data_IF_602771387482
#
_entry.id   IF_602771387482
#
_cell.length_a   1.000
_cell.length_b   1.000
_cell.length_c   1.000
_cell.angle_alpha   90.00
_cell.angle_beta   90.00
_cell.angle_gamma   90.00
#
_symmetry.space_group_name_H-M   'P 1'
#
loop_
_entity.id
_entity.type
_entity.pdbx_description
1 polymer ?
#
# COMPACT_ATOMS: atom_id res chain seq x y z
N UNK A 1 33.72 -17.79 -7.40
CA UNK A 1 33.98 -16.44 -7.26
C UNK A 1 32.56 -16.02 -7.25
N UNK A 2 32.07 -15.49 -5.92
CA UNK A 2 30.81 -15.30 -5.60
C UNK A 2 30.50 -13.52 -5.82
N UNK A 3 30.06 -14.00 -6.88
CA UNK A 3 29.26 -12.15 -7.65
C UNK A 3 28.54 -11.98 -6.19
N UNK A 4 29.15 -10.59 -5.78
CA UNK A 4 27.90 -9.98 -5.18
C UNK A 4 27.30 -8.76 -5.46
N UNK A 5 26.33 -9.68 -6.04
CA UNK A 5 24.81 -8.16 -6.62
C UNK A 5 24.71 -7.17 -5.68
N UNK A 6 25.04 -6.29 -6.07
CA UNK A 6 24.71 -4.85 -4.94
C UNK A 6 23.12 -5.07 -4.72
N UNK A 7 23.21 -5.39 -3.19
CA UNK A 7 21.88 -5.04 -3.20
C UNK A 7 20.86 -3.36 -3.15
N UNK A 8 19.64 -3.74 -4.26
CA UNK A 8 19.47 -2.13 -4.94
C UNK A 8 18.88 -1.96 -3.19
N UNK A 9 19.52 -0.46 -2.56
CA UNK A 9 18.37 0.36 -1.53
C UNK A 9 17.84 1.19 -2.15
N UNK A 10 16.54 0.88 -1.46
CA UNK A 10 15.32 1.99 -1.50
C UNK A 10 16.00 3.21 -1.58
N UNK A 11 15.71 4.04 -2.86
CA UNK A 11 16.33 5.44 -2.79
C UNK A 11 15.36 6.49 -1.96
N UNK A 12 16.22 7.62 -1.32
CA UNK A 12 15.51 8.04 -0.27
C UNK A 12 14.67 9.46 -1.02
N UNK A 13 13.39 9.34 -0.94
CA UNK A 13 12.60 10.64 -0.90
C UNK A 13 11.80 10.74 -0.41
N UNK A 14 11.28 12.05 -0.34
CA UNK A 14 9.99 12.22 0.51
C UNK A 14 8.79 11.37 0.08
N UNK A 15 8.43 10.63 1.15
CA UNK A 15 7.37 9.42 1.37
C UNK A 15 6.08 9.72 1.10
N UNK A 16 5.05 9.35 1.25
CA UNK A 16 3.22 9.94 0.89
C UNK A 16 2.93 10.45 1.79
N UNK A 17 2.45 11.55 1.76
CA UNK A 17 2.01 11.79 3.26
C UNK A 17 0.85 10.94 4.01
N UNK A 18 0.99 11.47 4.94
CA UNK A 18 -0.07 10.07 5.76
C UNK A 18 -1.50 10.87 5.31
N UNK A 19 -2.26 9.66 5.23
CA UNK A 19 -3.94 9.46 4.76
C UNK A 19 -5.11 9.71 5.06
N UNK A 20 -5.56 11.32 4.86
CA UNK A 20 -6.82 11.24 5.69
C UNK A 20 -8.08 10.91 4.63
N UNK A 21 -9.32 10.49 4.61
CA UNK A 21 -9.81 10.20 4.01
C UNK A 21 -11.00 10.93 2.99
N UNK A 22 -10.48 11.91 2.74
CA UNK A 22 -11.31 12.99 2.07
C UNK A 22 -11.12 12.84 0.19
N UNK A 23 -12.19 12.68 -0.22
CA UNK A 23 -11.79 12.25 -1.82
C UNK A 23 -10.72 13.12 -2.24
N UNK A 24 -10.05 14.03 -2.32
CA UNK A 24 -9.41 14.57 -3.19
C UNK A 24 -7.67 13.95 -2.30
N UNK A 25 -8.11 14.00 -1.63
CA UNK A 25 -6.57 12.99 -0.95
C UNK A 25 -6.34 11.68 -0.92
N UNK A 26 -7.38 10.79 -1.44
CA UNK A 26 -7.27 9.79 -1.36
C UNK A 26 -6.45 9.62 -2.75
N UNK A 27 -6.86 10.25 -3.46
CA UNK A 27 -6.52 10.51 -5.08
C UNK A 27 -5.25 10.71 -5.39
N UNK A 28 -4.91 11.70 -4.49
CA UNK A 28 -3.46 12.65 -3.89
C UNK A 28 -2.05 11.37 -3.23
N UNK A 29 -2.81 10.90 -2.41
CA UNK A 29 -2.19 9.91 -1.55
C UNK A 29 -2.20 8.45 -2.72
N UNK A 30 -3.00 7.83 -3.49
CA UNK A 30 -2.65 7.06 -3.71
C UNK A 30 -1.37 7.05 -4.84
N UNK A 31 -1.31 8.52 -5.83
CA UNK A 31 -0.53 8.73 -7.02
C UNK A 31 1.26 8.90 -6.46
N UNK A 32 0.93 9.43 -5.15
CA UNK A 32 2.19 9.88 -4.57
C UNK A 32 2.66 8.26 -3.93
N UNK A 33 2.19 7.27 -3.56
CA UNK A 33 2.34 6.06 -3.68
C UNK A 33 2.75 5.01 -4.54
N UNK A 34 2.06 5.36 -5.91
CA UNK A 34 2.68 4.84 -7.25
C UNK A 34 3.98 5.25 -7.22
N UNK A 35 4.05 6.57 -7.53
CA UNK A 35 5.31 7.40 -8.21
C UNK A 35 6.59 6.58 -6.97
N UNK A 36 6.08 6.53 -5.57
CA UNK A 36 7.24 6.45 -4.76
C UNK A 36 7.91 5.06 -5.11
N UNK A 37 6.98 4.15 -4.98
CA UNK A 37 7.05 2.57 -5.65
C UNK A 37 7.73 2.41 -6.83
N UNK A 38 7.22 3.07 -7.83
CA UNK A 38 7.74 3.09 -9.48
C UNK A 38 9.16 3.44 -9.32
N UNK A 39 9.91 4.60 -8.57
CA UNK A 39 10.75 4.86 -8.45
C UNK A 39 12.04 3.75 -7.52
N UNK A 40 10.96 3.49 -7.04
CA UNK A 40 11.82 2.13 -6.05
C UNK A 40 11.15 0.76 -6.43
N UNK A 41 11.01 0.44 -7.88
CA UNK A 41 10.28 -1.05 -8.33
C UNK A 41 11.15 -1.85 -8.15
N UNK A 42 12.13 -2.00 -8.02
CA UNK A 42 13.44 -3.39 -7.52
C UNK A 42 12.80 -3.51 -6.06
N UNK A 43 12.92 -2.61 -5.09
CA UNK A 43 12.48 -2.92 -3.96
C UNK A 43 10.52 -3.35 -3.34
N UNK A 44 10.11 -2.49 -4.27
CA UNK A 44 8.75 -2.95 -4.17
C UNK A 44 7.69 -3.68 -5.25
N UNK A 45 8.59 -4.89 -6.23
CA UNK A 45 9.16 -5.89 -6.54
C UNK A 45 7.55 -6.89 -6.40
N UNK A 46 6.90 -7.25 -5.35
CA UNK A 46 5.74 -7.91 -5.61
C UNK A 46 5.06 -7.37 -4.43
N UNK A 47 3.40 -8.07 -5.48
CA UNK A 47 2.25 -7.26 -4.71
C UNK A 47 2.10 -6.86 -3.26
N UNK A 48 2.31 -8.37 -2.44
CA UNK A 48 2.41 -7.60 -1.13
C UNK A 48 3.05 -6.62 -0.60
N UNK A 49 4.30 -6.08 -1.51
CA UNK A 49 5.13 -5.10 -0.70
C UNK A 49 4.75 -3.61 -1.17
N UNK A 50 4.12 -3.79 -1.96
CA UNK A 50 3.32 -2.30 -2.83
C UNK A 50 1.63 -2.13 -2.42
N UNK A 51 1.00 -3.48 -1.45
CA UNK A 51 0.35 -3.39 -0.48
C UNK A 51 0.11 -2.80 0.88
N UNK A 52 0.98 -3.68 1.00
CA UNK A 52 1.82 -2.83 2.90
C UNK A 52 1.89 -2.15 2.62
N UNK A 53 3.10 -1.23 1.40
CA UNK A 53 3.60 -0.22 1.49
C UNK A 53 2.47 1.01 1.61
N UNK A 54 1.09 0.56 1.07
CA UNK A 54 -0.15 1.69 1.29
C UNK A 54 -0.50 1.63 2.22
N UNK A 55 -0.93 0.82 2.49
CA UNK A 55 -1.68 0.37 4.06
C UNK A 55 -0.64 0.98 5.24
N UNK A 56 0.57 1.18 5.22
CA UNK A 56 1.47 1.61 6.23
C UNK A 56 0.79 3.45 5.94
N UNK A 57 1.02 4.07 5.24
CA UNK A 57 0.54 5.56 5.50
C UNK A 57 -0.60 5.59 5.59
N UNK A 58 -1.59 4.98 5.65
CA UNK A 58 -2.98 5.27 6.29
C UNK A 58 -3.05 5.11 8.13
N UNK A 59 -2.43 6.29 8.78
CA UNK A 59 -2.71 6.38 9.47
C UNK A 59 -3.69 7.51 10.40
N UNK A 60 -4.53 8.31 9.47
CA UNK A 60 -5.65 9.37 10.08
C UNK A 60 -6.99 9.28 9.57
N UNK A 61 -7.87 9.50 10.57
CA UNK A 61 -8.92 9.76 10.24
C UNK A 61 -9.60 8.18 10.21
N UNK A 62 -10.89 8.11 9.67
CA UNK A 62 -11.66 6.95 9.30
C UNK A 62 -11.01 6.02 8.02
N UNK A 63 -9.81 6.35 7.78
CA UNK A 63 -8.59 4.95 6.65
C UNK A 63 -8.01 4.33 7.94
N UNK A 64 -8.22 4.12 8.75
CA UNK A 64 -7.55 3.72 10.15
C UNK A 64 -8.85 2.31 10.35
N UNK A 65 -9.59 2.86 10.48
CA UNK A 65 -10.71 1.84 10.59
C UNK A 65 -10.84 0.81 9.49
N UNK A 66 -10.69 1.57 8.12
CA UNK A 66 -10.77 0.69 6.97
C UNK A 66 -9.67 -0.47 7.06
N UNK A 67 -8.54 0.31 7.40
CA UNK A 67 -6.84 -0.60 7.50
C UNK A 67 -7.35 -1.74 8.50
N UNK A 68 -7.78 -1.24 9.63
CA UNK A 68 -8.04 -2.47 10.49
C UNK A 68 -9.00 -3.39 9.87
N UNK A 69 -10.09 -3.20 9.41
CA UNK A 69 -10.61 -4.29 8.73
C UNK A 69 -10.04 -4.94 8.14
N UNK A 70 -9.50 -4.06 7.21
CA UNK A 70 -8.95 -4.94 6.18
C UNK A 70 -7.74 -6.21 6.57
N UNK A 71 -7.34 -5.42 7.68
CA UNK A 71 -6.03 -6.43 8.16
C UNK A 71 -6.83 -7.24 8.79
N UNK A 72 -7.73 -7.62 9.46
CA UNK A 72 -8.50 -8.37 10.27
C UNK A 72 -9.03 -9.20 9.67
N UNK A 73 -9.60 -9.24 8.10
CA UNK A 73 -9.92 -10.20 7.23
C UNK A 73 -9.13 -10.62 6.33
N UNK A 74 -7.82 -10.29 6.54
CA UNK A 74 -6.89 -11.17 5.63
C UNK A 74 -5.85 -11.48 6.63
N UNK A 75 -5.49 -11.36 8.12
CA UNK A 75 -4.33 -11.83 9.20
C UNK A 75 -4.88 -13.04 9.30
N UNK A 76 -4.18 -14.13 9.69
CA UNK A 76 -4.76 -15.34 10.53
C UNK A 76 -3.53 -15.26 11.90
N UNK A 77 -3.96 -15.03 12.52
CA UNK A 77 -3.51 -14.86 14.13
C UNK A 77 -2.67 -16.20 13.90
N UNK A 78 -3.11 -17.38 14.26
CA UNK A 78 -3.06 -18.65 14.51
C UNK A 78 -1.59 -18.92 13.76
N UNK A 79 -1.73 -18.32 12.69
CA UNK A 79 -0.20 -18.65 11.51
C UNK A 79 1.05 -17.57 11.04
N UNK A 80 0.20 -16.50 11.47
CA UNK A 80 0.78 -14.98 11.39
C UNK A 80 1.32 -14.89 9.66
N UNK A 81 -0.06 -15.40 9.30
CA UNK A 81 -0.32 -15.20 7.56
C UNK A 81 -0.97 -14.26 7.17
N UNK A 82 -0.62 -13.36 6.07
CA UNK A 82 -1.47 -12.24 5.53
C UNK A 82 -2.42 -12.66 4.02
N UNK A 83 -3.36 -13.21 3.78
CA UNK A 83 -4.05 -13.27 2.43
C UNK A 83 -4.30 -11.87 2.10
N UNK A 84 -3.30 -11.38 1.39
CA UNK A 84 -3.61 -10.44 0.28
C UNK A 84 -4.54 -10.70 -0.77
N UNK A 85 -4.99 -10.07 -0.83
CA UNK A 85 -5.58 -10.13 -2.77
C UNK A 85 -4.70 -9.56 -3.64
N UNK A 86 -4.87 -9.55 -4.99
CA UNK A 86 -3.96 -9.36 -5.98
C UNK A 86 -3.85 -7.39 -5.78
N UNK A 87 -2.54 -6.74 -6.22
CA UNK A 87 -2.75 -5.26 -6.34
C UNK A 87 -3.73 -4.95 -6.83
N UNK A 88 -4.51 -5.35 -8.17
CA UNK A 88 -5.65 -4.58 -8.78
C UNK A 88 -6.86 -4.45 -8.01
N UNK A 89 -7.01 -5.75 -7.17
CA UNK A 89 -8.23 -6.02 -6.31
C UNK A 89 -8.20 -4.99 -5.04
N UNK A 90 -7.10 -5.11 -4.69
CA UNK A 90 -6.53 -4.10 -3.61
C UNK A 90 -7.15 -2.49 -4.14
N UNK A 91 -7.08 -2.02 -5.42
CA UNK A 91 -6.99 -0.94 -5.46
C UNK A 91 -8.16 -0.92 -6.00
N UNK A 92 -8.97 -1.64 -6.60
CA UNK A 92 -10.50 -1.31 -6.93
C UNK A 92 -11.35 -1.51 -5.28
N UNK A 93 -11.09 -2.58 -4.52
CA UNK A 93 -11.88 -1.70 -3.17
C UNK A 93 -10.83 -0.78 -2.29
N UNK A 94 -9.89 -0.37 -2.44
CA UNK A 94 -9.97 1.27 -2.18
C UNK A 94 -10.51 2.48 -2.47
N UNK A 95 -10.81 1.84 -3.82
CA UNK A 95 -10.94 3.16 -4.94
C UNK A 95 -12.78 3.19 -4.00
N UNK A 96 -13.14 1.54 -4.65
CA UNK A 96 -15.00 1.80 -4.18
C UNK A 96 -15.18 1.79 -2.75
N UNK A 97 -14.61 2.02 -1.59
CA UNK A 97 -14.49 2.32 -0.41
C UNK A 97 -14.30 3.85 0.25
N UNK A 98 -13.13 3.99 -0.43
CA UNK A 98 -12.58 5.39 0.07
C UNK A 98 -12.64 6.41 -1.34
N UNK A 99 -12.43 6.34 -2.51
CA UNK A 99 -12.97 7.12 -3.19
C UNK A 99 -14.26 7.51 -3.56
N UNK A 100 -15.06 6.41 -3.25
CA UNK A 100 -16.69 6.62 -3.74
C UNK A 100 -17.12 6.35 -5.04
N UNK A 101 -15.79 6.03 -5.83
CA UNK A 101 -16.38 5.23 -7.10
C UNK A 101 -17.19 4.34 -7.29
N UNK A 102 -18.27 4.92 -8.47
CA UNK A 102 -19.19 3.80 -8.29
C UNK A 102 -18.53 3.50 -10.08
N UNK A 103 -19.15 1.91 -10.25
CA UNK A 103 -18.45 1.39 -11.51
C UNK A 103 -19.54 1.64 -12.77
#
# INVERSE_FOLDING_TARGET
MTINTPKTRELSLSKPMPFNSKRFKSKKFLQECILYMGINKDIYDTEPKQIVFILSYMQEGNTVIWKQQFIQNKLNLDTGDIDLPTYKEFINEFQKTLMHWTN
#
